data_IF_105599053314
#
_entry.id   IF_105599053314
#
_cell.length_a   1.000
_cell.length_b   1.000
_cell.length_c   1.000
_cell.angle_alpha   90.00
_cell.angle_beta   90.00
_cell.angle_gamma   90.00
#
_symmetry.space_group_name_H-M   'P 1'
#
loop_
_entity.id
_entity.type
_entity.pdbx_description
1 polymer ?
#
# COMPACT_ATOMS: atom_id res chain seq x y z
N UNK A 1 -10.89 -2.03 19.46
CA UNK A 1 -9.24 -2.59 19.94
C UNK A 1 -8.85 -3.02 18.78
N UNK A 2 -7.87 -3.17 17.99
CA UNK A 2 -6.64 -3.31 17.09
C UNK A 2 -7.09 -5.23 17.16
N UNK A 3 -7.33 -5.85 16.31
CA UNK A 3 -7.59 -7.09 16.06
C UNK A 3 -7.07 -7.77 14.58
N UNK A 4 -6.10 -9.02 15.10
CA UNK A 4 -5.83 -9.85 13.83
C UNK A 4 -6.57 -9.72 12.59
N UNK A 5 -8.09 -10.08 13.02
CA UNK A 5 -9.17 -9.63 11.49
C UNK A 5 -9.10 -8.96 11.27
N UNK A 6 -9.14 -8.09 11.93
CA UNK A 6 -9.12 -6.35 11.46
C UNK A 6 -7.79 -5.93 10.33
N UNK A 7 -6.99 -6.60 11.22
CA UNK A 7 -5.42 -6.57 10.27
C UNK A 7 -5.42 -7.06 9.11
N UNK A 8 -5.89 -8.53 9.19
CA UNK A 8 -6.31 -8.97 7.53
C UNK A 8 -6.87 -8.13 6.47
N UNK A 9 -8.15 -7.97 7.16
CA UNK A 9 -9.04 -7.09 6.28
C UNK A 9 -8.18 -5.67 5.46
N UNK A 10 -7.62 -5.29 6.45
CA UNK A 10 -6.68 -3.99 6.27
C UNK A 10 -5.94 -4.70 5.09
N UNK A 11 -4.82 -5.26 5.10
CA UNK A 11 -3.95 -5.91 4.49
C UNK A 11 -4.53 -6.57 2.70
N UNK A 12 -5.81 -7.11 3.25
CA UNK A 12 -6.40 -7.39 1.99
C UNK A 12 -7.25 -6.36 1.24
N UNK A 13 -7.22 -5.18 1.79
CA UNK A 13 -7.39 -3.91 0.97
C UNK A 13 -6.56 -3.15 0.48
N UNK A 14 -5.40 -3.09 1.22
CA UNK A 14 -4.47 -2.90 0.74
C UNK A 14 -3.97 -3.39 -0.74
N UNK A 15 -3.74 -4.74 -0.32
CA UNK A 15 -3.47 -5.32 -1.83
C UNK A 15 -4.33 -5.49 -3.05
N UNK A 16 -5.52 -5.08 -2.77
CA UNK A 16 -6.21 -4.76 -3.75
C UNK A 16 -6.34 -3.34 -4.33
N UNK A 17 -5.26 -2.13 -3.88
CA UNK A 17 -5.35 -1.45 -4.24
C UNK A 17 -4.00 -1.01 -5.24
N UNK A 18 -2.89 -1.55 -4.57
CA UNK A 18 -1.80 -2.14 -4.59
C UNK A 18 -1.20 -2.58 -6.13
N UNK A 19 -2.10 -4.00 -5.71
CA UNK A 19 -2.13 -4.92 -7.21
C UNK A 19 -3.02 -3.86 -8.38
N UNK A 20 -3.52 -3.15 -8.61
CA UNK A 20 -4.26 -2.00 -9.54
C UNK A 20 -3.27 -0.73 -9.59
N UNK A 21 -2.63 -0.24 -8.69
CA UNK A 21 -1.47 1.04 -8.80
C UNK A 21 -0.62 0.53 -9.38
N UNK A 22 0.20 -0.46 -8.61
CA UNK A 22 1.95 -0.30 -9.14
C UNK A 22 1.96 -0.80 -10.16
N UNK A 23 1.34 -1.32 -11.77
CA UNK A 23 1.22 -0.91 -13.00
C UNK A 23 1.21 0.23 -13.24
N UNK A 24 -0.12 1.07 -12.97
CA UNK A 24 0.14 1.91 -13.56
C UNK A 24 0.97 3.16 -13.34
N UNK A 25 1.69 2.99 -12.02
CA UNK A 25 3.06 3.80 -11.59
C UNK A 25 4.33 3.18 -12.43
N UNK A 26 4.42 1.60 -12.77
CA UNK A 26 5.19 1.17 -13.63
C UNK A 26 5.22 1.85 -15.40
N UNK A 27 4.24 1.81 -15.48
CA UNK A 27 4.03 2.64 -17.35
C UNK A 27 3.80 3.85 -17.11
N UNK A 28 3.59 4.78 -16.35
CA UNK A 28 3.84 6.06 -16.27
C UNK A 28 5.02 6.62 -16.37
N UNK A 29 6.06 6.19 -15.37
CA UNK A 29 7.56 6.38 -15.13
C UNK A 29 8.32 5.14 -15.22
N UNK A 30 8.31 4.22 -15.50
CA UNK A 30 9.03 2.94 -16.24
C UNK A 30 9.75 2.68 -14.79
N UNK A 31 10.44 1.40 -15.33
CA UNK A 31 10.74 0.52 -13.97
C UNK A 31 11.89 0.98 -13.10
N UNK A 32 12.92 2.15 -13.71
CA UNK A 32 13.98 2.65 -12.36
C UNK A 32 13.17 3.32 -11.17
N UNK A 33 11.69 3.97 -11.67
CA UNK A 33 11.25 4.67 -10.49
C UNK A 33 10.46 4.06 -9.89
N UNK A 34 9.75 2.76 -10.62
CA UNK A 34 8.83 1.99 -10.20
C UNK A 34 8.91 0.57 -9.04
N UNK A 35 10.05 0.50 -9.60
CA UNK A 35 10.13 -1.15 -9.00
C UNK A 35 10.67 -1.06 -7.59
N UNK A 36 11.40 -0.23 -6.63
CA UNK A 36 12.36 0.19 -5.91
C UNK A 36 11.34 0.53 -4.75
N UNK A 37 9.66 0.94 -5.18
CA UNK A 37 8.85 1.39 -4.64
C UNK A 37 7.75 0.36 -4.39
N UNK A 38 7.43 -0.65 -5.16
CA UNK A 38 6.37 -1.87 -5.05
C UNK A 38 6.47 -2.44 -3.42
N UNK A 39 4.93 -2.23 -3.24
CA UNK A 39 4.69 -2.86 -1.80
C UNK A 39 3.64 -3.48 -2.11
N UNK A 40 3.15 -4.72 -3.22
CA UNK A 40 2.28 -5.81 -3.22
C UNK A 40 3.16 -7.34 -2.68
N UNK A 41 4.16 -7.24 -2.96
CA UNK A 41 5.27 -8.34 -2.39
C UNK A 41 5.35 -8.05 -1.15
N UNK A 42 5.05 -7.13 -0.29
CA UNK A 42 5.41 -7.37 1.03
C UNK A 42 3.94 -7.43 1.71
N UNK A 43 3.09 -7.18 1.08
CA UNK A 43 1.42 -7.85 1.58
C UNK A 43 0.83 -9.30 1.11
N UNK A 44 1.68 -9.67 -0.08
CA UNK A 44 1.20 -10.95 -0.20
C UNK A 44 2.45 -11.66 0.65
N UNK A 45 2.91 -11.50 1.16
CA UNK A 45 4.54 -12.09 1.73
C UNK A 45 3.71 -11.81 3.66
N UNK A 46 2.93 -10.90 4.42
CA UNK A 46 2.29 -10.82 4.91
C UNK A 46 0.62 -11.54 5.14
N UNK A 47 -0.37 -11.85 3.92
CA UNK A 47 -0.75 -12.60 3.61
C UNK A 47 -0.84 -13.97 3.61
N UNK A 48 0.25 -14.49 2.88
CA UNK A 48 0.89 -15.81 3.19
C UNK A 48 1.31 -16.45 4.74
N UNK A 49 1.87 -15.64 5.26
CA UNK A 49 2.50 -15.50 6.40
C UNK A 49 1.04 -15.86 7.13
N UNK A 50 -0.15 -15.64 6.76
CA UNK A 50 -1.54 -15.87 7.69
C UNK A 50 -2.00 -16.85 7.55
N UNK A 51 -1.56 -17.76 6.40
CA UNK A 51 -2.43 -18.95 5.81
C UNK A 51 -2.94 -18.67 4.80
N UNK A 52 -2.93 -17.58 4.03
CA UNK A 52 -4.13 -17.44 2.87
C UNK A 52 -2.69 -18.44 1.64
N UNK A 53 -3.86 -19.11 0.78
CA UNK A 53 -2.83 -19.69 -0.67
C UNK A 53 -3.25 -18.46 -1.61
N UNK A 54 -2.01 -18.10 -2.74
CA UNK A 54 -2.38 -17.76 -3.88
C UNK A 54 -3.48 -17.67 -4.55
N UNK A 55 -4.40 -18.71 -5.06
CA UNK A 55 -5.85 -18.45 -4.91
C UNK A 55 -6.46 -17.42 -4.30
N UNK A 56 -6.78 -17.62 -2.79
CA UNK A 56 -7.23 -17.32 -2.44
C UNK A 56 -6.88 -15.35 -2.60
N UNK A 57 -5.63 -15.13 -2.37
CA UNK A 57 -5.39 -13.88 -2.54
C UNK A 57 -5.57 -12.95 -3.76
N UNK A 58 -5.61 -14.07 -5.20
CA UNK A 58 -5.99 -13.34 -6.28
C UNK A 58 -7.46 -13.06 -6.63
N UNK A 59 -7.99 -14.00 -5.96
CA UNK A 59 -9.66 -13.61 -5.50
C UNK A 59 -9.68 -12.52 -4.85
N UNK A 60 -9.07 -11.99 -3.84
CA UNK A 60 -9.69 -10.22 -2.99
C UNK A 60 -10.03 -9.31 -4.04
N UNK A 61 -11.23 -8.64 -3.46
CA UNK A 61 -11.39 -7.25 -4.23
C UNK A 61 -10.10 -6.21 -4.67
N UNK A 62 -10.43 -5.79 -5.63
CA UNK A 62 -9.29 -5.06 -6.50
C UNK A 62 -10.30 -3.69 -6.10
N UNK A 63 -9.47 -2.67 -5.82
CA UNK A 63 -9.33 -1.17 -6.44
C UNK A 63 -10.07 -0.74 -7.49
N UNK A 64 -10.94 0.01 -7.82
CA UNK A 64 -11.15 0.83 -9.23
C UNK A 64 -10.93 2.38 -9.31
N UNK A 65 -10.08 2.57 -10.15
CA UNK A 65 -9.64 3.81 -10.74
C UNK A 65 -11.05 4.47 -10.71
N UNK A 66 -11.05 5.74 -10.38
CA UNK A 66 -11.93 6.44 -10.50
C UNK A 66 -11.92 7.34 -12.43
N UNK A 67 -12.37 7.41 -12.99
CA UNK A 67 -12.29 8.75 -13.88
C UNK A 67 -11.48 9.95 -14.20
N UNK A 68 -10.77 10.14 -14.93
CA UNK A 68 -9.80 11.06 -14.68
C UNK A 68 -8.06 11.32 -13.66
N UNK A 69 -7.90 9.59 -13.42
CA UNK A 69 -6.84 9.09 -12.63
C UNK A 69 -5.80 8.58 -14.22
N UNK A 70 -5.48 9.24 -15.11
CA UNK A 70 -5.02 8.75 -15.84
C UNK A 70 -3.64 10.15 -16.97
N UNK A 71 -3.46 11.10 -16.15
CA UNK A 71 -2.84 11.78 -16.48
C UNK A 71 -1.83 11.29 -15.69
N UNK A 72 -0.10 11.90 -16.02
CA UNK A 72 1.71 11.31 -15.66
C UNK A 72 1.55 12.44 -14.31
N UNK A 73 0.75 13.53 -14.33
CA UNK A 73 1.24 14.53 -12.99
C UNK A 73 0.34 13.89 -11.55
N UNK A 74 -0.88 13.67 -11.97
CA UNK A 74 -1.83 12.77 -11.26
C UNK A 74 -1.46 11.25 -10.68
N UNK A 75 -0.93 10.87 -11.69
CA UNK A 75 -0.24 9.60 -10.79
C UNK A 75 0.75 9.56 -10.32
N UNK A 76 1.78 10.70 -10.49
CA UNK A 76 2.84 11.43 -9.10
C UNK A 76 2.46 11.77 -7.77
N UNK A 77 0.97 12.68 -8.04
CA UNK A 77 0.37 12.91 -6.77
C UNK A 77 0.06 11.54 -6.31
N UNK A 78 -0.51 10.81 -6.66
CA UNK A 78 -0.39 9.34 -5.92
C UNK A 78 0.62 8.60 -5.53
N UNK A 79 1.71 8.70 -6.06
CA UNK A 79 2.61 8.12 -5.68
C UNK A 79 3.71 8.89 -4.71
N UNK A 80 3.31 10.08 -4.60
CA UNK A 80 4.12 10.81 -3.03
C UNK A 80 2.73 10.68 -1.61
N UNK A 81 1.64 10.15 -1.64
CA UNK A 81 0.58 9.66 -0.66
C UNK A 81 0.84 8.25 -0.60
N UNK A 82 1.61 7.68 -1.27
CA UNK A 82 1.64 6.22 -1.26
C UNK A 82 3.17 6.15 -0.36
N UNK A 83 4.04 7.05 -1.19
CA UNK A 83 5.56 6.89 -0.43
C UNK A 83 5.24 7.33 1.00
N UNK A 84 4.60 8.56 1.39
CA UNK A 84 4.91 8.92 2.08
C UNK A 84 4.29 8.06 3.35
N UNK A 85 3.43 7.46 2.95
CA UNK A 85 2.48 6.78 3.53
C UNK A 85 3.35 5.29 4.54
N UNK A 86 4.53 5.03 3.79
CA UNK A 86 5.26 4.69 4.24
C UNK A 86 6.24 5.01 5.13
N UNK A 87 6.15 6.41 5.95
CA UNK A 87 6.60 6.81 6.72
C UNK A 87 5.82 6.78 8.01
N UNK A 88 4.92 6.77 8.06
CA UNK A 88 3.73 6.50 8.94
C UNK A 88 3.80 5.07 8.99
N UNK A 89 3.70 4.26 8.41
CA UNK A 89 3.96 2.48 8.72
C UNK A 89 4.77 2.51 9.26
N UNK A 90 6.18 3.11 9.41
CA UNK A 90 6.88 2.93 10.10
C UNK A 90 6.25 3.06 11.58
N UNK A 91 5.18 4.01 12.04
CA UNK A 91 4.93 4.23 13.81
C UNK A 91 3.70 3.37 13.50
N UNK A 92 2.81 2.80 12.37
CA UNK A 92 1.89 1.99 13.23
C UNK A 92 2.54 0.46 12.96
N UNK A 93 3.56 0.31 12.19
CA UNK A 93 4.11 -1.16 12.69
C UNK A 93 4.33 -1.54 14.06
N UNK A 94 4.86 -0.12 14.97
CA UNK A 94 5.36 -0.34 16.01
C UNK A 94 4.07 -0.73 16.84
N UNK A 95 2.77 0.05 16.81
CA UNK A 95 1.94 0.03 16.99
C UNK A 95 0.90 -1.48 17.02
N UNK A 96 1.26 -1.65 15.92
CA UNK A 96 0.39 -3.35 15.43
C UNK A 96 1.46 -4.02 16.11
N UNK A 97 2.83 -4.33 16.33
CA UNK A 97 3.69 -5.75 17.58
C UNK A 97 3.05 -5.40 18.80
N UNK A 98 3.15 -3.47 19.24
CA UNK A 98 2.65 -3.59 20.49
C UNK A 98 1.25 -3.90 21.01
N UNK A 99 0.28 -3.91 20.11
CA UNK A 99 -0.81 -3.86 20.08
C UNK A 99 -2.14 -5.89 20.23
N UNK A 100 -0.88 -6.26 18.97
CA UNK A 100 -1.15 -7.72 18.32
C UNK A 100 -0.08 -8.79 18.84
N UNK A 101 1.45 -8.23 19.19
CA UNK A 101 2.08 -9.06 20.31
C UNK A 101 2.45 -10.59 18.71
N UNK A 102 2.17 -11.36 19.99
CA UNK A 102 2.05 -12.65 18.96
C UNK A 102 1.32 -13.07 18.01
N UNK A 103 0.01 -12.31 18.21
CA UNK A 103 -1.14 -12.59 17.30
C UNK A 103 -0.73 -12.27 15.44
N UNK A 104 -0.10 -11.79 15.83
CA UNK A 104 0.90 -11.41 14.25
C UNK A 104 2.50 -11.85 13.84
N UNK A 105 2.91 -12.73 14.96
CA UNK A 105 3.68 -13.25 15.08
C UNK A 105 5.13 -12.39 14.28
N UNK A 106 6.34 -13.23 14.44
CA UNK A 106 7.32 -12.67 13.73
C UNK A 106 7.29 -12.87 11.97
N UNK A 107 7.29 -11.37 11.65
CA UNK A 107 7.39 -11.64 9.59
C UNK A 107 5.97 -11.23 9.34
N UNK A 108 5.20 -11.10 10.25
CA UNK A 108 3.52 -10.60 9.89
C UNK A 108 3.63 -9.13 9.73
N UNK A 109 4.14 -8.70 9.14
CA UNK A 109 3.95 -7.06 9.76
C UNK A 109 5.42 -6.52 8.12
N UNK A 110 5.41 -7.18 7.55
CA UNK A 110 6.31 -6.74 5.91
C UNK A 110 6.00 -5.29 5.30
N UNK A 111 4.59 -5.41 5.33
CA UNK A 111 3.89 -4.05 4.49
C UNK A 111 4.12 -3.03 5.53
N UNK A 112 3.63 -2.69 6.79
CA UNK A 112 3.97 -1.66 7.66
C UNK A 112 5.49 -1.48 7.90
N UNK A 113 6.64 -2.57 7.98
CA UNK A 113 7.99 -2.44 7.70
C UNK A 113 8.62 -1.56 6.63
N UNK A 114 7.91 -1.50 5.40
CA UNK A 114 8.03 -0.84 4.51
C UNK A 114 9.59 -1.42 3.74
N UNK A 115 10.57 0.02 3.73
CA UNK A 115 11.81 -0.39 3.13
C UNK A 115 13.27 -0.67 4.49
N UNK A 116 12.26 -0.95 5.70
CA UNK A 116 12.69 -0.72 7.01
C UNK A 116 13.12 0.13 7.65
N UNK A 117 13.28 0.58 8.56
CA UNK A 117 13.83 2.02 9.33
C UNK A 117 15.20 2.72 8.26
N UNK A 118 15.85 1.87 8.44
CA UNK A 118 17.13 2.55 8.36
C UNK A 118 17.00 3.17 6.17
N UNK A 119 16.36 2.74 5.53
CA UNK A 119 16.16 2.56 4.35
C UNK A 119 14.81 3.57 3.88
N UNK A 120 13.88 3.46 4.56
CA UNK A 120 12.74 4.33 4.35
C UNK A 120 12.90 5.89 4.39
N UNK A 121 13.62 6.63 4.91
CA UNK A 121 14.34 7.80 5.25
C UNK A 121 14.66 8.26 3.88
N UNK A 122 16.11 7.23 2.88
CA UNK A 122 16.65 7.43 1.78
C UNK A 122 15.36 7.53 0.57
N UNK A 123 14.86 6.25 0.22
CA UNK A 123 13.23 6.07 0.06
C UNK A 123 13.05 7.48 -0.45
N UNK A 124 12.64 7.93 1.05
CA UNK A 124 11.37 9.25 0.95
C UNK A 124 12.31 10.52 0.14
N UNK A 125 13.59 10.85 0.31
CA UNK A 125 14.50 11.63 -0.03
C UNK A 125 14.43 11.46 -1.45
N UNK A 126 15.31 10.35 -2.01
CA UNK A 126 15.32 9.86 -3.58
C UNK A 126 13.61 10.29 -4.08
N UNK A 127 12.57 10.38 -3.43
CA UNK A 127 11.84 10.22 -4.27
C UNK A 127 11.30 11.51 -4.16
N UNK A 128 11.28 12.76 -3.26
CA UNK A 128 11.29 14.28 -3.15
C UNK A 128 12.06 14.49 -4.36
N UNK A 129 13.20 14.34 -4.32
CA UNK A 129 14.02 14.42 -5.46
C UNK A 129 13.31 14.11 -6.59
N UNK A 130 12.83 13.18 -7.23
CA UNK A 130 12.11 12.76 -8.66
C UNK A 130 10.90 13.66 -8.36
N UNK A 131 10.19 14.15 -7.84
CA UNK A 131 8.89 14.98 -7.45
C UNK A 131 9.39 16.23 -7.51
N UNK A 132 10.77 16.71 -7.42
CA UNK A 132 10.98 18.10 -7.14
C UNK A 132 11.23 18.58 -8.87
N UNK A 133 12.30 17.92 -9.65
CA UNK A 133 12.32 17.68 -11.27
C UNK A 133 11.34 17.75 -11.79
N UNK A 134 10.56 16.69 -11.36
CA UNK A 134 9.24 16.31 -12.26
C UNK A 134 8.21 17.52 -11.95
N UNK A 135 8.22 18.61 -11.09
CA UNK A 135 7.22 19.69 -10.64
C UNK A 135 8.14 21.05 -12.04
N UNK A 136 9.27 20.85 -12.39
CA UNK A 136 9.82 21.59 -13.07
C UNK A 136 9.12 22.03 -14.68
N UNK A 137 8.18 20.72 -15.33
CA UNK A 137 7.42 20.82 -16.31
C UNK A 137 5.76 21.99 -16.00
N UNK A 138 5.68 22.46 -14.75
CA UNK A 138 4.63 23.53 -14.88
C UNK A 138 3.68 22.94 -14.70
N UNK A 139 3.35 21.87 -13.95
CA UNK A 139 1.85 21.04 -13.77
C UNK A 139 1.95 20.87 -12.71
N UNK A 140 2.00 21.60 -11.75
CA UNK A 140 1.95 21.02 -10.02
C UNK A 140 0.44 21.12 -9.60
N UNK A 141 -0.35 21.65 -9.99
CA UNK A 141 -1.71 21.71 -9.66
C UNK A 141 -2.67 20.62 -10.21
N UNK A 142 -2.03 19.50 -11.24
CA UNK A 142 -2.80 18.26 -11.43
C UNK A 142 -2.11 16.98 -10.46
N UNK A 143 -0.88 17.27 -9.71
CA UNK A 143 -0.09 16.18 -9.02
C UNK A 143 -0.86 16.97 -7.57
N UNK A 144 -0.84 18.06 -7.48
CA UNK A 144 -2.25 18.06 -6.24
C UNK A 144 -3.49 17.68 -6.01
N UNK A 145 -4.08 18.19 -7.14
CA UNK A 145 -5.50 17.21 -7.37
C UNK A 145 -5.00 15.86 -7.15
N UNK A 146 -4.03 14.99 -7.77
CA UNK A 146 -3.97 13.43 -7.80
C UNK A 146 -3.60 13.27 -6.55
N UNK A 147 -3.54 14.08 -5.78
CA UNK A 147 -2.49 13.66 -4.32
C UNK A 147 -4.32 13.33 -3.32
N UNK A 148 -4.84 14.80 -3.96
CA UNK A 148 -6.13 14.57 -2.62
C UNK A 148 -7.04 13.76 -3.29
N UNK A 149 -7.57 13.82 -4.81
CA UNK A 149 -7.84 12.71 -5.43
C UNK A 149 -7.42 10.78 -4.09
N UNK A 150 -6.22 11.10 -4.35
CA UNK A 150 -6.18 9.55 -3.63
C UNK A 150 -5.66 9.59 -2.39
N UNK A 151 -6.11 10.24 -1.36
CA UNK A 151 -6.17 10.29 -0.37
C UNK A 151 -7.76 10.44 -0.04
N UNK A 152 -8.90 10.71 -0.75
CA UNK A 152 -10.20 10.75 -0.81
C UNK A 152 -10.37 9.21 -0.51
N UNK A 153 -9.71 8.74 -2.41
CA UNK A 153 -10.07 7.00 -2.76
C UNK A 153 -9.66 6.34 -1.97
N UNK A 154 -8.51 6.18 -1.12
CA UNK A 154 -7.87 5.50 0.12
C UNK A 154 -9.15 5.55 1.31
N UNK A 155 -9.11 6.74 1.80
CA UNK A 155 -10.06 6.75 2.44
C UNK A 155 -11.13 5.74 2.39
N UNK A 156 -12.12 6.06 1.67
CA UNK A 156 -13.24 5.40 0.88
C UNK A 156 -13.07 3.76 1.32
N UNK A 157 -12.22 3.25 0.51
CA UNK A 157 -11.41 2.48 -0.03
C UNK A 157 -11.23 1.26 1.49
N UNK A 158 -10.35 1.86 1.90
CA UNK A 158 -9.56 1.46 3.10
C UNK A 158 -10.96 1.43 4.42
N UNK A 159 -11.92 1.81 4.31
CA UNK A 159 -12.77 2.19 5.40
C UNK A 159 -14.35 1.66 5.02
N UNK A 160 -14.17 1.22 4.35
CA UNK A 160 -15.73 0.60 3.86
C UNK A 160 -16.54 -0.31 4.40
N UNK A 161 -17.71 -0.37 4.85
CA UNK A 161 -18.39 -1.41 5.94
C UNK A 161 -18.09 -2.74 5.62
N UNK A 162 -17.99 -2.88 4.30
CA UNK A 162 -18.18 -4.48 3.55
C UNK A 162 -16.32 -4.79 3.81
N UNK A 163 -16.17 -5.78 4.65
CA UNK A 163 -14.44 -6.38 4.55
C UNK A 163 -14.82 -7.26 3.67
N UNK A 164 -13.62 -7.53 2.90
CA UNK A 164 -13.23 -9.12 1.97
C UNK A 164 -12.79 -9.71 3.24
N UNK A 165 -13.83 -10.76 3.34
CA UNK A 165 -13.61 -11.81 4.33
C UNK A 165 -12.48 -12.78 3.65
N UNK A 166 -11.29 -13.07 4.22
CA UNK A 166 -10.58 -13.75 3.34
C UNK A 166 -11.00 -14.95 4.02
N UNK A 167 -11.11 -16.20 2.82
CA UNK A 167 -11.46 -17.54 3.69
C UNK A 167 -10.38 -17.93 3.59
N UNK A 168 -10.32 -18.31 5.17
CA UNK A 168 -9.15 -18.95 6.02
C UNK A 168 -9.42 -20.56 5.41
N UNK A 169 -8.44 -21.14 4.87
CA UNK A 169 -8.45 -22.47 4.47
C UNK A 169 -8.43 -23.12 6.46
N UNK A 170 -9.57 -24.39 6.55
CA UNK A 170 -9.75 -25.02 7.83
C UNK A 170 -8.38 -25.69 8.49
N UNK A 171 -6.99 -25.33 8.33
CA UNK A 171 -5.98 -25.88 8.95
C UNK A 171 -5.79 -25.04 9.88
N UNK A 172 -6.31 -23.90 10.85
CA UNK A 172 -5.69 -23.48 11.53
C UNK A 172 -6.41 -23.59 13.14
N UNK A 173 -7.43 -24.54 13.22
CA UNK A 173 -8.15 -24.73 14.85
C UNK A 173 -7.30 -26.52 14.94
N UNK A 174 -6.45 -26.43 15.24
CA UNK A 174 -5.81 -27.40 16.39
C UNK A 174 -4.71 -27.31 16.87
#
# INVERSE_FOLDING_TARGET
MATRDGYLTLLARWWGFHRVFEPIVGQAFGRDVAWPRRKLHLIERDLVHFGMNRDAIEALPRFTVGTGFDDRPAILGALYVTEGSTLGGQVIAHHIRRSLGDAIASGGCAYYEGYGKRDTAAMWTSFRTFLDRSGEEGRSESVIEGARWTFDALRLWLTASNPPRPALGEAARR
#
